data_IF_548382904594
#
_entry.id   IF_548382904594
#
_cell.length_a   1.000
_cell.length_b   1.000
_cell.length_c   1.000
_cell.angle_alpha   90.00
_cell.angle_beta   90.00
_cell.angle_gamma   90.00
#
_symmetry.space_group_name_H-M   'P 1'
#
loop_
_entity.id
_entity.type
_entity.pdbx_description
1 polymer ?
#
# COMPACT_ATOMS: atom_id res chain seq x y z
N UNK A 1 -17.71 -4.05 4.94
CA UNK A 1 -18.52 -5.23 4.83
C UNK A 1 -18.97 -5.68 6.67
N UNK A 2 -18.13 -6.14 7.41
CA UNK A 2 -17.97 -7.06 8.69
C UNK A 2 -18.60 -6.46 9.68
N UNK A 3 -18.87 -4.99 9.92
CA UNK A 3 -19.30 -4.24 10.24
C UNK A 3 -20.94 -4.16 10.18
N UNK A 4 -21.22 -4.06 8.88
CA UNK A 4 -22.61 -4.20 8.13
C UNK A 4 -23.31 -5.73 8.51
N UNK A 5 -22.52 -6.69 7.93
CA UNK A 5 -23.14 -7.97 8.94
C UNK A 5 -23.04 -8.01 9.90
N UNK A 6 -22.55 -7.93 10.62
CA UNK A 6 -22.53 -7.69 12.69
C UNK A 6 -23.83 -6.98 12.31
N UNK A 7 -24.46 -5.64 12.07
CA UNK A 7 -25.55 -5.14 12.78
C UNK A 7 -26.50 -5.38 11.88
N UNK A 8 -26.86 -6.06 10.75
CA UNK A 8 -28.01 -6.83 10.32
C UNK A 8 -28.49 -7.99 11.05
N UNK A 9 -27.29 -8.99 11.09
CA UNK A 9 -27.24 -10.55 11.44
C UNK A 9 -26.26 -10.81 12.27
N UNK A 10 -26.27 -10.58 13.52
CA UNK A 10 -25.26 -11.22 14.08
C UNK A 10 -24.72 -12.66 14.67
N UNK A 11 -25.63 -13.37 14.20
CA UNK A 11 -25.82 -14.96 14.25
C UNK A 11 -25.37 -15.58 13.00
N UNK A 12 -24.35 -15.38 12.25
CA UNK A 12 -24.08 -15.90 10.92
C UNK A 12 -23.26 -17.23 11.01
N UNK A 13 -23.26 -18.46 10.29
CA UNK A 13 -22.69 -19.64 9.92
C UNK A 13 -21.33 -19.39 9.21
N UNK A 14 -20.82 -20.01 8.90
CA UNK A 14 -19.51 -20.65 7.48
C UNK A 14 -19.76 -19.85 6.81
N UNK A 15 -20.51 -19.81 5.80
CA UNK A 15 -20.82 -19.76 4.60
C UNK A 15 -20.93 -18.01 4.05
N UNK A 16 -21.44 -17.49 5.66
CA UNK A 16 -21.59 -15.96 5.56
C UNK A 16 -20.04 -15.16 5.80
N UNK A 17 -19.12 -16.04 6.43
CA UNK A 17 -17.85 -15.81 6.29
C UNK A 17 -17.06 -15.84 4.99
N UNK A 18 -17.02 -16.95 4.65
CA UNK A 18 -16.67 -17.27 2.99
C UNK A 18 -16.94 -16.45 2.27
N UNK A 19 -18.44 -15.83 1.99
CA UNK A 19 -18.81 -14.60 1.03
C UNK A 19 -18.30 -13.52 1.99
N UNK A 20 -18.09 -13.04 3.12
CA UNK A 20 -17.19 -11.58 3.47
C UNK A 20 -15.93 -11.76 3.26
N UNK A 21 -14.96 -13.19 3.32
CA UNK A 21 -13.46 -12.91 2.58
C UNK A 21 -13.88 -12.82 1.19
N UNK A 22 -14.54 -13.04 0.05
CA UNK A 22 -15.00 -13.32 -1.20
C UNK A 22 -15.29 -11.73 -1.36
N UNK A 23 -15.83 -10.88 -0.68
CA UNK A 23 -16.31 -9.79 -1.08
C UNK A 23 -15.08 -8.67 -0.61
N UNK A 24 -14.41 -8.84 0.46
CA UNK A 24 -13.36 -8.11 0.49
C UNK A 24 -12.25 -8.09 -0.31
N UNK A 25 -11.79 -9.37 -0.65
CA UNK A 25 -11.29 -9.50 -2.18
C UNK A 25 -11.53 -8.50 -2.84
N UNK A 26 -13.09 -8.80 -3.48
CA UNK A 26 -13.46 -7.31 -4.80
C UNK A 26 -13.71 -6.01 -3.88
N UNK A 27 -14.04 -5.81 -2.88
CA UNK A 27 -13.20 -4.66 -2.15
C UNK A 27 -11.64 -4.02 -2.36
N UNK A 28 -11.02 -4.98 -2.49
CA UNK A 28 -9.66 -4.89 -2.44
C UNK A 28 -9.27 -4.47 -4.35
N UNK A 29 -9.92 -5.14 -4.79
CA UNK A 29 -9.84 -5.07 -6.04
C UNK A 29 -10.52 -3.88 -6.59
N UNK A 30 -11.31 -3.30 -6.17
CA UNK A 30 -12.42 -2.23 -6.25
C UNK A 30 -11.20 -0.93 -6.24
N UNK A 31 -11.04 -0.98 -4.59
CA UNK A 31 -9.77 0.11 -4.37
C UNK A 31 -8.42 0.35 -4.86
N UNK A 32 -8.37 -0.90 -5.40
CA UNK A 32 -7.52 -0.80 -6.38
C UNK A 32 -7.27 0.07 -7.60
N UNK A 33 -8.27 -0.48 -8.48
CA UNK A 33 -8.89 0.21 -9.58
C UNK A 33 -8.86 1.96 -9.06
N UNK A 34 -9.64 2.04 -8.59
CA UNK A 34 -9.49 3.53 -7.87
C UNK A 34 -8.60 4.46 -7.46
N UNK A 35 -7.34 3.54 -6.80
CA UNK A 35 -6.13 4.12 -6.83
C UNK A 35 -5.44 4.38 -8.10
N UNK A 36 -5.12 2.91 -8.88
CA UNK A 36 -4.54 3.39 -10.20
C UNK A 36 -5.29 4.35 -11.16
N UNK A 37 -6.65 4.96 -11.21
CA UNK A 37 -7.59 5.83 -11.54
C UNK A 37 -6.97 7.22 -11.13
N UNK A 38 -6.62 7.52 -9.85
CA UNK A 38 -5.63 8.40 -9.07
C UNK A 38 -4.84 8.43 -9.52
N UNK A 39 -3.73 8.17 -10.00
CA UNK A 39 -2.67 8.29 -10.42
C UNK A 39 -2.49 8.77 -12.06
N UNK A 40 -1.76 9.55 -11.67
CA UNK A 40 -1.17 10.76 -12.90
C UNK A 40 -0.39 10.50 -13.97
N UNK A 41 -0.12 9.64 -14.64
CA UNK A 41 0.10 8.85 -16.01
C UNK A 41 0.85 10.01 -16.85
N UNK A 42 2.10 10.26 -16.74
CA UNK A 42 2.83 11.40 -17.82
C UNK A 42 2.79 10.64 -19.27
N UNK A 43 1.98 10.87 -20.10
CA UNK A 43 2.15 10.47 -21.61
C UNK A 43 3.58 10.80 -22.31
N UNK A 44 4.07 11.66 -22.01
CA UNK A 44 5.18 12.28 -22.71
C UNK A 44 6.38 11.69 -22.18
N UNK A 45 7.27 11.81 -22.36
CA UNK A 45 8.68 11.61 -21.73
C UNK A 45 9.37 12.91 -22.17
N UNK A 46 9.30 13.71 -21.40
CA UNK A 46 9.74 15.32 -21.59
C UNK A 46 11.34 15.13 -21.55
N UNK A 47 12.04 15.74 -22.21
CA UNK A 47 13.39 15.49 -22.12
C UNK A 47 14.17 15.47 -20.64
N UNK A 48 13.83 16.31 -19.90
CA UNK A 48 13.93 16.45 -18.08
C UNK A 48 13.56 15.37 -17.46
N UNK A 49 12.52 14.86 -17.68
CA UNK A 49 12.28 12.92 -16.91
C UNK A 49 11.65 13.42 -15.87
N UNK A 50 11.13 14.92 -15.59
CA UNK A 50 10.69 15.61 -13.97
C UNK A 50 9.28 15.97 -14.64
N UNK A 51 8.92 16.86 -15.72
CA UNK A 51 8.27 17.77 -15.90
C UNK A 51 6.81 16.71 -16.12
N UNK A 52 5.33 16.88 -15.75
CA UNK A 52 4.11 16.72 -15.40
C UNK A 52 3.59 17.47 -16.57
N UNK A 53 4.02 17.89 -18.03
CA UNK A 53 3.08 18.03 -19.24
C UNK A 53 2.33 17.31 -19.60
N UNK A 54 1.28 17.44 -19.83
CA UNK A 54 -0.44 16.38 -20.17
C UNK A 54 -0.01 14.91 -19.63
N UNK A 55 -0.12 14.75 -18.60
CA UNK A 55 -0.48 14.03 -17.71
C UNK A 55 -2.07 13.49 -17.64
N UNK A 56 -2.04 12.31 -18.05
CA UNK A 56 -3.63 11.51 -18.32
C UNK A 56 -3.66 10.43 -17.24
N UNK A 57 -5.37 10.55 -16.63
CA UNK A 57 -5.54 9.23 -15.80
C UNK A 57 -5.39 7.93 -16.95
N UNK A 58 -5.09 6.89 -15.85
CA UNK A 58 -4.75 5.35 -16.23
C UNK A 58 -6.14 5.35 -16.73
N UNK A 59 -6.10 4.39 -17.98
CA UNK A 59 -7.34 3.58 -19.00
C UNK A 59 -7.94 2.83 -18.10
N UNK A 60 -8.93 2.78 -18.14
CA UNK A 60 -10.20 1.75 -17.46
C UNK A 60 -9.79 0.46 -17.36
N UNK A 61 -9.71 -0.13 -18.55
CA UNK A 61 -9.09 -1.30 -18.70
C UNK A 61 -7.30 -1.42 -17.84
N UNK A 62 -6.39 -0.83 -17.91
CA UNK A 62 -5.47 -0.67 -16.51
C UNK A 62 -5.55 -0.60 -15.52
N UNK A 63 -6.52 0.07 -14.48
CA UNK A 63 -7.45 -0.09 -13.68
C UNK A 63 -7.50 -1.17 -13.24
N UNK A 64 -8.68 -1.67 -14.53
CA UNK A 64 -9.72 -3.11 -14.36
C UNK A 64 -8.07 -4.37 -13.76
N UNK A 65 -7.20 -4.01 -14.74
CA UNK A 65 -6.08 -5.23 -14.64
C UNK A 65 -5.54 -5.46 -13.78
N UNK A 66 -5.20 -3.98 -13.08
CA UNK A 66 -4.11 -4.08 -11.53
C UNK A 66 -5.23 -4.18 -10.56
N UNK A 67 -6.70 -4.05 -10.64
CA UNK A 67 -7.84 -4.39 -9.38
C UNK A 67 -7.65 -6.18 -9.42
N UNK A 68 -7.98 -6.62 -10.49
CA UNK A 68 -7.88 -8.11 -11.03
C UNK A 68 -6.67 -8.58 -10.18
N UNK A 69 -5.55 -8.28 -10.50
CA UNK A 69 -4.34 -8.63 -10.47
C UNK A 69 -4.20 -8.54 -8.58
N UNK A 70 -4.57 -7.42 -7.99
CA UNK A 70 -4.59 -7.15 -6.63
C UNK A 70 -5.27 -8.14 -5.94
N UNK A 71 -6.74 -7.82 -6.13
CA UNK A 71 -8.01 -9.25 -5.71
C UNK A 71 -7.48 -9.91 -5.51
N UNK A 72 -6.85 -11.08 -6.45
CA UNK A 72 -6.00 -12.14 -6.71
C UNK A 72 -4.31 -12.64 -6.42
N UNK A 73 -4.13 -11.82 -5.68
CA UNK A 73 -3.05 -11.66 -5.32
C UNK A 73 -2.73 -12.81 -4.45
N UNK A 74 -1.46 -13.59 -4.22
CA UNK A 74 -1.02 -14.65 -3.19
C UNK A 74 -1.39 -14.13 -1.75
N UNK A 75 -1.22 -12.92 -1.55
CA UNK A 75 -1.14 -12.41 -0.03
C UNK A 75 -2.86 -12.62 0.18
N UNK A 76 -3.59 -12.08 -0.49
CA UNK A 76 -4.90 -12.69 0.23
C UNK A 76 -5.47 -13.24 -0.69
N UNK A 77 -5.07 -14.34 -1.63
CA UNK A 77 -5.77 -15.68 -1.87
C UNK A 77 -5.38 -17.03 -0.95
N UNK A 78 -4.41 -17.17 -0.05
CA UNK A 78 -3.68 -17.80 0.11
C UNK A 78 -4.65 -17.28 2.12
N UNK A 79 -4.27 -16.35 2.39
CA UNK A 79 -5.57 -15.68 3.39
C UNK A 79 -6.89 -16.09 3.53
N UNK A 80 -7.19 -16.63 2.45
CA UNK A 80 -8.89 -16.58 1.98
C UNK A 80 -9.81 -17.38 3.34
N UNK A 81 -9.05 -17.96 3.98
CA UNK A 81 -9.85 -18.89 5.77
C UNK A 81 -9.50 -17.36 6.63
N UNK A 82 -8.00 -17.12 6.79
CA UNK A 82 -8.25 -15.85 7.69
C UNK A 82 -8.51 -13.91 7.20
N UNK A 83 -10.55 -14.29 7.88
CA UNK A 83 -10.95 -13.40 7.24
C UNK A 83 -10.92 -12.29 7.94
N UNK A 84 -9.99 -12.21 8.88
CA UNK A 84 -9.40 -10.61 9.78
C UNK A 84 -8.35 -9.92 9.14
N UNK A 85 -7.39 -10.75 7.98
CA UNK A 85 -6.47 -10.87 7.70
C UNK A 85 -7.10 -10.09 6.05
N UNK A 86 -7.69 -10.49 5.95
CA UNK A 86 -8.29 -9.88 4.13
C UNK A 86 -8.96 -8.93 4.52
N UNK A 87 -9.54 -9.29 5.73
CA UNK A 87 -10.69 -7.59 6.15
C UNK A 87 -9.56 -6.27 5.99
N UNK A 88 -8.84 -6.87 7.10
CA UNK A 88 -7.96 -5.16 7.03
C UNK A 88 -7.03 -4.93 5.44
N UNK A 89 -6.13 -6.19 4.87
CA UNK A 89 -5.78 -6.21 3.99
C UNK A 89 -6.20 -5.31 2.75
N UNK A 90 -7.80 -5.93 2.62
CA UNK A 90 -7.98 -4.99 1.61
C UNK A 90 -8.78 -3.46 1.41
N UNK A 91 -8.15 -3.02 2.85
CA UNK A 91 -8.10 -1.85 3.07
C UNK A 91 -7.12 -1.00 2.61
N UNK A 92 -5.74 -1.17 2.01
CA UNK A 92 -4.75 -0.50 1.80
C UNK A 92 -4.57 0.06 0.39
N UNK A 93 -5.63 -0.50 -0.52
CA UNK A 93 -5.84 0.85 -1.72
C UNK A 93 -6.39 2.07 -1.30
N UNK A 94 -7.51 1.67 -0.22
CA UNK A 94 -8.32 2.67 0.11
C UNK A 94 -7.57 4.12 0.91
N UNK A 95 -7.04 3.04 1.70
CA UNK A 95 -6.13 4.18 2.64
C UNK A 95 -5.02 4.98 1.78
N UNK A 96 -4.33 4.23 0.89
CA UNK A 96 -3.54 5.21 0.32
C UNK A 96 -4.10 5.98 -0.86
N UNK A 97 -5.40 5.83 -1.51
CA UNK A 97 -6.18 7.10 -2.31
C UNK A 97 -6.13 8.21 -2.06
N UNK A 98 -6.07 8.13 -0.27
CA UNK A 98 -6.53 9.29 0.35
C UNK A 98 -5.58 9.88 1.04
N UNK A 99 -4.33 8.79 1.03
CA UNK A 99 -2.95 9.17 1.65
C UNK A 99 -2.33 10.01 0.68
N UNK A 100 -1.95 9.40 -0.97
CA UNK A 100 -2.24 10.19 -2.49
C UNK A 100 -2.54 11.42 -2.62
N UNK A 101 -3.68 11.38 -2.73
CA UNK A 101 -4.09 12.81 -3.02
C UNK A 101 -3.86 13.92 -2.15
N UNK A 102 -3.66 13.67 -0.55
CA UNK A 102 -3.64 14.20 0.24
C UNK A 102 -1.98 14.80 -0.32
N UNK A 103 -0.99 14.18 0.06
CA UNK A 103 0.06 14.54 -0.68
C UNK A 103 0.57 15.26 -2.06
N UNK A 104 -0.23 14.92 -3.53
CA UNK A 104 -0.36 15.03 -4.34
C UNK A 104 -0.82 16.43 -4.52
N UNK A 105 -2.37 16.99 -3.85
CA UNK A 105 -3.05 17.94 -3.67
C UNK A 105 -2.36 19.21 -4.05
N UNK A 106 -1.38 19.87 -3.38
CA UNK A 106 -0.93 21.13 -3.27
C UNK A 106 -0.28 21.51 -4.73
N UNK A 107 0.26 20.37 -4.87
CA UNK A 107 1.15 20.46 -6.55
C UNK A 107 0.27 20.48 -7.79
N UNK A 108 -0.62 20.58 -7.80
CA UNK A 108 -2.25 20.75 -8.39
C UNK A 108 -2.51 22.37 -8.37
N UNK A 109 -2.73 22.86 -7.19
CA UNK A 109 -2.92 24.05 -6.92
C UNK A 109 -1.53 25.16 -6.83
N UNK A 110 -0.72 24.50 -7.08
CA UNK A 110 0.39 25.60 -7.42
C UNK A 110 0.60 25.80 -8.88
N UNK A 111 0.28 24.33 -9.69
CA UNK A 111 0.40 24.80 -10.77
C UNK A 111 -0.85 25.71 -11.88
N UNK A 112 -2.21 25.66 -11.06
CA UNK A 112 -3.27 26.50 -11.61
C UNK A 112 -2.73 27.71 -10.87
N UNK A 113 -2.17 27.87 -10.04
CA UNK A 113 -1.88 29.27 -10.03
C UNK A 113 -0.98 30.21 -10.70
N UNK A 114 0.17 29.39 -11.07
CA UNK A 114 0.96 29.80 -12.30
C UNK A 114 0.62 29.94 -13.20
N UNK A 115 -0.30 29.27 -13.90
CA UNK A 115 -0.93 29.34 -15.79
C UNK A 115 -1.90 30.86 -15.00
N UNK A 116 -2.50 31.07 -14.58
CA UNK A 116 -3.22 32.02 -14.11
C UNK A 116 -2.58 33.46 -13.56
N UNK A 117 -1.47 33.17 -13.36
CA UNK A 117 -0.78 34.61 -12.68
C UNK A 117 0.38 35.05 -13.84
N UNK A 118 0.16 34.33 -15.15
CA UNK A 118 0.89 34.76 -16.59
C UNK A 118 0.22 35.53 -17.53
N UNK A 119 -1.20 35.98 -16.80
CA UNK A 119 -1.82 36.95 -17.44
C UNK A 119 -1.98 38.28 -17.18
N UNK A 120 -0.87 38.66 -15.65
CA UNK A 120 -1.57 39.12 -15.26
C UNK A 120 0.15 40.10 -14.03
N UNK A 121 0.14 41.63 -14.64
CA UNK A 121 1.70 41.75 -13.70
C UNK A 121 1.91 41.71 -12.03
N UNK A 122 1.99 40.43 -11.85
CA UNK A 122 2.03 40.06 -10.31
C UNK A 122 2.74 41.24 -9.25
N UNK A 123 2.17 41.40 -8.47
CA UNK A 123 2.50 42.46 -7.37
C UNK A 123 3.00 41.26 -5.94
N UNK A 124 4.48 41.42 -5.68
CA UNK A 124 5.34 40.40 -4.78
C UNK A 124 4.85 39.85 -3.24
N UNK A 125 3.51 40.38 -3.29
CA UNK A 125 2.62 40.24 -1.85
C UNK A 125 2.04 38.88 -1.67
N UNK A 126 1.42 38.83 -2.99
CA UNK A 126 0.94 37.32 -2.82
C UNK A 126 0.94 36.12 -2.58
N UNK A 127 2.66 36.20 -2.66
CA UNK A 127 3.15 34.53 -2.56
C UNK A 127 3.24 34.44 -1.02
N UNK A 128 2.77 35.72 -0.02
CA UNK A 128 2.86 34.95 1.39
C UNK A 128 1.90 34.46 1.91
N UNK A 129 0.61 35.24 0.95
CA UNK A 129 -0.71 34.69 1.70
C UNK A 129 -1.60 33.11 1.45
N UNK A 130 -0.87 33.15 -0.18
CA UNK A 130 -1.49 31.62 -0.75
C UNK A 130 -0.65 30.44 0.17
N UNK A 131 -0.02 30.38 1.44
CA UNK A 131 1.07 29.47 1.52
C UNK A 131 0.23 29.07 3.00
N UNK A 132 -0.66 29.54 3.95
CA UNK A 132 -0.63 28.91 5.13
C UNK A 132 -1.63 28.16 5.28
N UNK A 133 -3.14 27.86 4.23
CA UNK A 133 -4.44 27.46 4.56
C UNK A 133 -4.85 26.28 3.47
N UNK A 134 -3.39 25.80 2.81
CA UNK A 134 -4.50 24.62 2.19
C UNK A 134 -4.34 23.42 3.31
N UNK A 135 -5.54 23.47 4.24
CA UNK A 135 -5.93 22.18 5.06
C UNK A 135 -6.25 20.71 4.34
N UNK A 136 -6.57 20.78 3.07
CA UNK A 136 -6.91 19.76 2.53
C UNK A 136 -6.48 18.21 2.32
N UNK A 137 -4.75 18.56 2.57
CA UNK A 137 -4.35 17.12 2.88
C UNK A 137 -4.46 16.62 4.19
N UNK A 138 -4.75 17.44 5.17
CA UNK A 138 -4.94 17.03 6.20
C UNK A 138 -6.44 16.42 6.26
N UNK A 139 -7.81 16.53 5.36
CA UNK A 139 -8.74 16.14 5.52
C UNK A 139 -8.49 15.24 4.76
N UNK A 140 -7.85 14.73 2.97
CA UNK A 140 -7.13 13.31 2.89
C UNK A 140 -6.64 12.51 4.34
N UNK A 141 -5.74 13.03 4.92
CA UNK A 141 -5.33 12.01 5.70
C UNK A 141 -6.17 11.70 6.97
N UNK A 142 -6.72 12.63 7.41
CA UNK A 142 -7.72 12.24 8.21
C UNK A 142 -9.00 11.37 7.85
N UNK A 143 -9.42 11.20 6.32
CA UNK A 143 -9.81 10.08 5.59
C UNK A 143 -9.07 8.71 5.74
N UNK A 144 -8.26 8.93 5.29
CA UNK A 144 -7.20 7.61 5.27
C UNK A 144 -6.65 7.06 6.93
N UNK A 145 -7.15 7.85 7.84
CA UNK A 145 -6.92 7.71 8.71
C UNK A 145 -8.01 6.72 9.50
N UNK A 146 -9.33 7.13 8.88
CA UNK A 146 -10.76 6.62 9.34
C UNK A 146 -10.84 5.35 8.53
N UNK A 147 -10.42 5.18 7.19
CA UNK A 147 -10.32 3.89 6.78
C UNK A 147 -9.75 2.96 7.40
N UNK A 148 -8.33 3.22 7.53
CA UNK A 148 -7.40 2.45 8.06
C UNK A 148 -7.89 1.78 9.38
N UNK A 149 -8.70 2.92 10.91
CA UNK A 149 -9.26 2.54 11.51
C UNK A 149 -10.31 1.62 11.67
N UNK A 150 -11.37 1.78 10.83
CA UNK A 150 -12.34 0.65 10.34
C UNK A 150 -11.51 -0.55 9.67
N UNK A 151 -10.67 -0.44 8.90
CA UNK A 151 -10.18 -1.80 8.65
C UNK A 151 -9.46 -2.59 9.83
N UNK A 152 -8.53 -1.46 10.58
CA UNK A 152 -8.18 -2.03 12.09
C UNK A 152 -9.21 -2.97 12.51
N UNK A 153 -10.52 -2.67 13.02
CA UNK A 153 -11.32 -2.95 13.82
C UNK A 153 -11.69 -4.44 13.41
N UNK A 154 -11.12 -4.96 12.30
CA UNK A 154 -11.24 -6.14 12.08
C UNK A 154 -10.53 -7.00 12.57
N UNK A 155 -9.52 -7.00 13.43
CA UNK A 155 -8.60 -7.48 14.54
C UNK A 155 -7.45 -8.23 14.04
N UNK A 156 -6.84 -7.58 13.10
CA UNK A 156 -5.68 -8.16 12.86
C UNK A 156 -4.32 -7.07 12.30
N UNK A 157 -3.65 -6.74 14.02
CA UNK A 157 -3.18 -5.23 14.07
C UNK A 157 -1.90 -5.49 12.92
N UNK A 158 -1.30 -6.76 13.02
CA UNK A 158 -0.06 -6.49 12.12
C UNK A 158 -0.19 -6.14 10.59
N UNK A 159 -1.70 -6.69 10.00
CA UNK A 159 -1.72 -6.27 8.78
C UNK A 159 -2.10 -4.24 8.43
N UNK A 160 -2.78 -3.82 9.54
CA UNK A 160 -2.81 -2.55 9.71
C UNK A 160 -1.39 -1.42 9.91
N UNK A 161 -0.63 -2.33 10.25
CA UNK A 161 0.73 -1.67 10.58
C UNK A 161 1.71 -1.99 9.46
N UNK A 162 0.98 -2.89 8.33
CA UNK A 162 1.78 -2.91 6.91
C UNK A 162 1.27 -2.16 5.67
N UNK A 163 -0.10 -1.49 6.26
CA UNK A 163 -0.67 -0.40 5.13
C UNK A 163 -0.45 0.91 5.62
N UNK A 164 0.10 0.91 7.21
CA UNK A 164 1.20 2.27 8.07
C UNK A 164 2.10 2.45 7.06
N UNK A 165 3.13 0.89 6.86
CA UNK A 165 4.22 1.09 6.50
C UNK A 165 4.20 1.68 5.02
N UNK A 166 3.07 1.16 4.50
CA UNK A 166 2.87 0.98 2.77
C UNK A 166 2.67 2.88 2.68
N UNK A 167 2.04 3.71 3.90
CA UNK A 167 2.32 5.22 3.52
C UNK A 167 3.73 5.77 3.87
N UNK A 168 4.49 4.86 5.04
CA UNK A 168 5.10 5.78 4.91
C UNK A 168 6.80 5.75 3.92
N UNK A 169 6.76 4.16 3.39
CA UNK A 169 7.29 3.92 2.25
C UNK A 169 6.84 4.99 1.01
N UNK A 170 5.55 5.21 0.75
CA UNK A 170 5.20 5.77 -0.50
C UNK A 170 5.34 7.48 -0.20
N UNK A 171 5.43 7.57 1.50
CA UNK A 171 5.63 9.27 1.93
C UNK A 171 7.31 9.65 1.72
N UNK A 172 8.06 8.79 2.04
CA UNK A 172 9.44 8.72 1.47
C UNK A 172 9.79 8.89 0.63
N UNK A 173 9.24 8.09 -0.80
CA UNK A 173 9.67 8.49 -1.93
C UNK A 173 8.81 9.64 -2.58
N UNK A 174 7.98 9.75 -1.75
CA UNK A 174 7.06 10.64 -2.83
C UNK A 174 8.37 12.38 -1.87
N UNK A 175 8.56 12.26 -0.59
CA UNK A 175 9.29 13.00 -0.31
C UNK A 175 10.34 13.28 -1.33
N UNK A 176 11.28 12.35 -0.98
CA UNK A 176 12.55 12.52 -2.20
C UNK A 176 12.45 12.59 -3.36
N UNK A 177 11.37 12.72 -4.21
CA UNK A 177 11.26 13.49 -5.53
C UNK A 177 10.77 14.94 -5.19
N UNK A 178 9.71 14.94 -4.23
CA UNK A 178 9.29 16.52 -4.20
C UNK A 178 10.26 17.32 -3.54
N UNK A 179 11.02 17.27 -3.04
CA UNK A 179 12.59 17.64 -2.36
C UNK A 179 13.28 18.39 -3.53
N UNK A 180 13.33 17.84 -4.47
CA UNK A 180 13.60 18.41 -5.77
C UNK A 180 13.16 19.51 -6.73
N UNK A 181 11.77 19.83 -6.04
CA UNK A 181 11.10 20.87 -6.91
C UNK A 181 10.91 21.38 -5.76
N UNK A 182 10.70 21.10 -4.68
CA UNK A 182 10.29 22.55 -3.28
C UNK A 182 11.16 22.21 -2.31
N UNK A 183 10.60 23.76 -1.38
CA UNK A 183 11.57 23.55 -0.49
C UNK A 183 11.43 22.04 1.05
N UNK A 184 12.45 21.16 0.87
CA UNK A 184 12.57 19.85 1.69
C UNK A 184 11.78 20.33 2.85
N UNK A 185 12.23 21.31 3.77
CA UNK A 185 11.46 21.58 4.87
C UNK A 185 9.61 21.67 4.82
N UNK A 186 9.24 22.06 3.72
CA UNK A 186 7.98 22.18 3.76
C UNK A 186 7.28 20.96 2.94
N UNK A 187 7.56 19.87 2.27
CA UNK A 187 7.55 18.41 1.77
C UNK A 187 7.30 17.57 3.46
N UNK A 188 8.66 17.89 3.79
CA UNK A 188 8.91 16.89 5.50
C UNK A 188 7.78 16.95 6.37
N UNK A 189 7.55 18.27 6.52
CA UNK A 189 6.32 18.99 7.40
C UNK A 189 4.83 18.51 6.72
N UNK A 190 4.47 18.71 5.64
CA UNK A 190 3.14 17.94 5.02
C UNK A 190 3.42 16.93 5.23
N UNK A 191 4.38 15.81 4.97
CA UNK A 191 4.74 14.30 5.14
C UNK A 191 4.08 14.21 6.71
N UNK A 192 4.83 15.05 8.11
CA UNK A 192 4.43 14.56 9.23
C UNK A 192 3.63 14.51 9.43
N UNK A 193 2.86 15.59 9.15
CA UNK A 193 1.26 15.95 9.65
C UNK A 193 0.37 14.96 8.99
N UNK A 194 0.45 14.98 7.39
CA UNK A 194 -0.48 13.85 6.66
C UNK A 194 -0.07 12.55 7.74
N UNK A 195 1.25 11.98 8.20
CA UNK A 195 1.01 10.26 8.85
C UNK A 195 0.56 10.73 10.26
N UNK A 196 0.71 11.99 10.60
CA UNK A 196 0.45 12.14 12.36
C UNK A 196 -0.95 11.96 11.90
N UNK A 197 -2.12 12.75 11.42
CA UNK A 197 -3.01 12.61 11.15
C UNK A 197 -4.01 11.41 11.04
N UNK A 198 -3.50 10.91 10.07
CA UNK A 198 -3.19 9.60 9.76
C UNK A 198 -3.85 8.24 10.49
N UNK A 199 -2.53 8.37 11.56
CA UNK A 199 -1.91 7.26 12.01
C UNK A 199 -3.02 7.89 13.81
N UNK A 200 -3.28 8.74 13.83
CA UNK A 200 -3.95 9.40 14.87
C UNK A 200 -5.21 9.56 14.63
N UNK A 201 -6.40 9.71 13.99
CA UNK A 201 -6.91 9.22 13.69
C UNK A 201 -7.92 7.56 13.19
N UNK A 202 -6.97 6.84 13.02
CA UNK A 202 -6.79 5.64 13.02
C UNK A 202 -6.86 4.75 14.20
N UNK A 203 -5.89 5.14 15.22
CA UNK A 203 -6.10 4.80 16.72
C UNK A 203 -6.99 5.22 17.04
N UNK A 204 -7.69 6.72 17.29
CA UNK A 204 -8.40 7.10 17.84
C UNK A 204 -9.94 6.06 17.72
N UNK A 205 -10.22 6.27 16.30
CA UNK A 205 -11.41 4.89 15.60
C UNK A 205 -11.11 3.82 16.04
N UNK A 206 -10.05 3.12 16.34
CA UNK A 206 -9.50 1.59 16.58
C UNK A 206 -9.29 0.72 17.84
N UNK A 207 -9.67 2.47 18.92
CA UNK A 207 -9.25 2.94 20.41
C UNK A 207 -9.98 1.19 21.22
N UNK A 208 -10.89 1.36 21.03
CA UNK A 208 -11.90 0.04 21.38
C UNK A 208 -11.31 -1.27 21.18
N UNK A 209 -10.82 -1.64 20.42
CA UNK A 209 -10.02 -2.63 20.10
C UNK A 209 -8.27 -2.55 20.72
N UNK A 210 -7.59 -1.99 20.31
CA UNK A 210 -6.31 -1.56 20.28
C UNK A 210 -5.82 -1.36 21.48
N UNK A 211 -6.91 -0.55 22.64
CA UNK A 211 -6.31 -0.25 24.13
C UNK A 211 -6.37 -1.28 24.75
N UNK A 212 -7.37 -2.57 25.17
CA UNK A 212 -7.54 -3.81 25.71
C UNK A 212 -6.44 -4.51 24.95
N UNK A 213 -6.57 -4.55 23.42
CA UNK A 213 -5.21 -5.24 23.13
C UNK A 213 -3.34 -5.04 23.81
N UNK A 214 -3.36 -3.89 24.01
CA UNK A 214 -2.15 -3.25 24.32
C UNK A 214 -1.90 -3.77 26.01
N UNK A 215 -3.19 -3.48 26.57
CA UNK A 215 -3.07 -4.02 28.13
C UNK A 215 -2.74 -5.59 28.21
N UNK A 216 -3.27 -5.99 27.17
CA UNK A 216 -3.15 -7.79 27.58
C UNK A 216 -1.78 -8.15 26.85
N UNK A 217 -1.00 -7.01 25.68
CA UNK A 217 0.32 -8.18 25.31
C UNK A 217 1.03 -8.41 26.22
N UNK A 218 1.49 -7.65 27.41
CA UNK A 218 2.31 -8.26 28.30
C UNK A 218 2.15 -9.75 28.70
N UNK A 219 0.73 -9.93 28.66
CA UNK A 219 0.55 -11.15 29.62
C UNK A 219 0.42 -12.41 27.82
N UNK A 220 1.22 -12.22 27.32
CA UNK A 220 0.87 -13.35 25.83
C UNK A 220 2.27 -13.49 25.94
N UNK A 221 2.79 -14.89 25.12
CA UNK A 221 3.97 -15.82 24.92
C UNK A 221 4.43 -15.02 24.27
N UNK A 222 4.30 -13.85 23.46
CA UNK A 222 4.64 -13.14 22.29
C UNK A 222 6.00 -12.17 23.54
N UNK A 223 5.37 -11.72 24.48
CA UNK A 223 6.33 -10.66 25.31
C UNK A 223 7.34 -11.42 25.55
N UNK A 224 7.42 -12.59 25.69
CA UNK A 224 8.95 -13.23 25.25
C UNK A 224 9.90 -13.39 24.68
N UNK A 225 9.44 -13.57 23.60
CA UNK A 225 10.47 -13.56 21.99
C UNK A 225 11.14 -12.75 21.82
N UNK A 226 12.27 -13.55 21.32
CA UNK A 226 13.54 -13.12 20.59
C UNK A 226 13.68 -13.51 19.07
N UNK A 227 14.85 -12.15 18.48
CA UNK A 227 14.45 -12.20 17.25
C UNK A 227 14.19 -13.82 16.30
N UNK A 228 14.23 -14.79 17.25
CA UNK A 228 14.16 -15.86 16.04
C UNK A 228 12.90 -16.02 15.84
N UNK A 229 11.89 -16.10 16.83
CA UNK A 229 11.20 -15.59 17.03
C UNK A 229 10.12 -15.24 15.90
N UNK A 230 10.69 -14.12 16.37
CA UNK A 230 10.08 -12.53 15.09
C UNK A 230 10.44 -12.94 13.60
N UNK A 231 11.66 -13.57 12.87
CA UNK A 231 11.53 -13.85 11.88
C UNK A 231 11.54 -15.32 11.55
N UNK A 232 10.28 -15.97 12.46
CA UNK A 232 9.58 -17.19 11.72
C UNK A 232 8.52 -16.97 10.66
N UNK A 233 8.71 -17.70 9.94
CA UNK A 233 7.89 -17.37 8.76
C UNK A 233 8.78 -16.18 7.49
N UNK A 234 9.72 -16.17 7.78
CA UNK A 234 10.64 -15.57 6.46
C UNK A 234 10.55 -16.14 5.36
N UNK A 235 10.21 -15.43 4.35
CA UNK A 235 10.42 -15.69 2.75
C UNK A 235 11.77 -16.35 2.59
N UNK A 236 12.25 -17.82 2.31
CA UNK A 236 13.25 -17.94 2.22
C UNK A 236 13.25 -17.77 0.83
N UNK A 237 15.02 -17.68 -0.18
CA UNK A 237 14.73 -17.28 -1.33
C UNK A 237 14.51 -18.12 -2.38
N UNK A 238 14.82 -19.57 -2.02
CA UNK A 238 14.11 -20.92 -2.86
C UNK A 238 12.61 -20.73 -3.20
N UNK A 239 11.89 -19.99 -2.57
CA UNK A 239 10.39 -19.97 -2.55
C UNK A 239 10.05 -18.78 -3.31
N UNK A 240 11.03 -17.51 -3.93
CA UNK A 240 10.41 -17.04 -5.12
C UNK A 240 10.26 -17.73 -6.18
N UNK A 241 10.73 -19.11 -6.40
CA UNK A 241 9.70 -19.18 -7.60
C UNK A 241 8.56 -19.59 -7.17
N UNK A 242 7.91 -19.50 -5.99
CA UNK A 242 6.36 -19.27 -5.81
C UNK A 242 6.15 -18.13 -6.38
N UNK A 243 6.71 -17.05 -7.10
CA UNK A 243 6.17 -15.60 -8.08
C UNK A 243 6.01 -16.23 -9.22
N UNK A 244 6.09 -17.30 -9.43
CA UNK A 244 5.87 -17.91 -11.04
C UNK A 244 5.19 -19.30 -10.97
N UNK A 245 5.48 -20.34 -10.11
CA UNK A 245 4.52 -21.11 -9.68
C UNK A 245 4.55 -21.08 -8.21
N UNK A 246 3.49 -20.65 -7.82
CA UNK A 246 3.13 -20.72 -6.21
C UNK A 246 2.47 -21.79 -6.02
N UNK A 247 2.32 -23.37 -6.38
CA UNK A 247 2.18 -24.59 -5.93
C UNK A 247 3.30 -25.43 -6.38
N UNK A 248 4.58 -24.79 -6.16
CA UNK A 248 5.63 -25.61 -6.68
C UNK A 248 6.17 -26.68 -5.04
N UNK A 249 6.64 -26.34 -4.14
CA UNK A 249 6.46 -26.62 -2.99
C UNK A 249 5.66 -27.35 -2.37
N UNK A 250 4.14 -27.56 -3.02
CA UNK A 250 2.86 -28.25 -2.89
C UNK A 250 2.47 -27.26 -1.81
N UNK A 251 1.24 -28.03 -1.97
CA UNK A 251 -0.21 -27.27 -1.04
C UNK A 251 -0.96 -27.88 0.30
N UNK A 252 -1.23 -27.24 1.29
CA UNK A 252 -1.54 -27.69 2.03
C UNK A 252 -0.31 -28.21 3.48
N UNK A 253 -0.65 -27.88 4.82
CA UNK A 253 0.76 -28.45 5.47
C UNK A 253 1.06 -30.24 5.30
N UNK A 254 0.54 -31.15 4.84
CA UNK A 254 0.68 -32.30 4.50
C UNK A 254 1.66 -32.80 3.23
N UNK A 255 1.72 -31.69 2.30
CA UNK A 255 2.15 -31.93 1.05
C UNK A 255 3.47 -31.12 0.25
N UNK A 256 3.39 -30.06 1.65
CA UNK A 256 4.63 -28.89 1.27
C UNK A 256 5.90 -29.75 2.05
N UNK A 257 6.50 -29.64 0.60
CA UNK A 257 7.94 -30.36 0.31
C UNK A 257 9.26 -29.28 1.07
N UNK A 258 9.09 -28.31 1.00
CA UNK A 258 10.15 -26.76 1.59
C UNK A 258 10.66 -27.45 3.11
N UNK A 259 11.83 -26.80 3.07
CA UNK A 259 12.63 -26.98 3.95
C UNK A 259 12.66 -26.31 5.08
N UNK A 260 11.29 -25.12 4.83
CA UNK A 260 10.42 -23.92 5.76
C UNK A 260 9.06 -23.93 5.74
N UNK A 261 8.75 -23.50 7.11
CA UNK A 261 6.95 -23.20 6.89
C UNK A 261 6.71 -22.44 5.18
N UNK A 262 5.39 -23.04 5.06
CA UNK A 262 4.80 -22.64 3.53
C UNK A 262 4.32 -20.83 4.02
N UNK A 263 4.81 -19.79 3.24
CA UNK A 263 3.98 -18.23 3.62
C UNK A 263 4.21 -18.19 2.06
N UNK A 264 3.69 -16.83 1.87
CA UNK A 264 3.22 -15.77 1.01
C UNK A 264 4.67 -16.02 -0.12
N UNK A 265 4.14 -16.14 -1.29
CA UNK A 265 5.66 -16.13 -2.17
C UNK A 265 5.27 -14.55 -2.79
N UNK A 266 3.77 -14.26 -2.75
CA UNK A 266 3.56 -12.91 -3.74
C UNK A 266 3.22 -12.98 -4.87
N UNK A 267 2.87 -13.87 -5.16
CA UNK A 267 2.55 -14.40 -6.67
C UNK A 267 0.98 -13.56 -6.83
N UNK A 268 1.54 -12.67 -8.40
CA UNK A 268 -0.02 -11.60 -8.82
C UNK A 268 -0.58 -12.32 -9.85
N UNK A 269 0.19 -13.15 -10.60
CA UNK A 269 0.00 -13.58 -11.50
C UNK A 269 1.15 -13.81 -12.54
N UNK A 270 1.04 -14.46 -13.36
CA UNK A 270 2.15 -14.60 -14.70
C UNK A 270 2.20 -13.61 -15.52
N UNK A 271 0.93 -12.96 -15.91
CA UNK A 271 0.52 -12.12 -17.43
C UNK A 271 0.92 -10.71 -16.66
N UNK A 272 0.44 -10.13 -15.07
CA UNK A 272 0.54 -9.18 -14.50
C UNK A 272 1.79 -8.94 -13.87
N UNK A 273 2.62 -9.42 -13.89
CA UNK A 273 3.99 -9.71 -13.48
C UNK A 273 4.67 -9.07 -15.04
N UNK A 274 4.28 -9.84 -15.84
CA UNK A 274 4.73 -9.45 -17.18
C UNK A 274 4.58 -8.06 -17.67
N UNK A 275 3.00 -7.58 -17.20
CA UNK A 275 2.87 -6.33 -17.20
C UNK A 275 3.68 -5.02 -16.52
N UNK A 276 3.71 -5.67 -15.23
CA UNK A 276 4.99 -4.87 -13.98
C UNK A 276 6.11 -4.88 -14.55
N UNK A 277 6.43 -5.51 -15.44
CA UNK A 277 7.85 -5.59 -16.51
C UNK A 277 8.13 -4.82 -17.25
N UNK A 278 7.24 -4.78 -18.17
CA UNK A 278 6.83 -3.90 -18.75
C UNK A 278 6.51 -2.49 -18.81
N UNK A 279 6.14 -2.19 -17.69
CA UNK A 279 5.98 -0.90 -17.17
C UNK A 279 6.95 -0.27 -16.75
N UNK A 280 7.99 -1.03 -16.15
CA UNK A 280 9.23 -0.69 -15.74
C UNK A 280 10.70 -0.22 -16.42
N UNK A 281 10.44 -0.84 -17.80
CA UNK A 281 11.30 -0.69 -18.79
C UNK A 281 10.56 0.19 -19.98
N UNK A 282 9.43 0.22 -19.77
CA UNK A 282 8.64 1.53 -20.94
C UNK A 282 8.62 3.20 -20.23
N UNK A 283 8.02 2.88 -18.53
CA UNK A 283 7.77 4.41 -18.02
C UNK A 283 9.14 4.17 -17.09
N UNK A 284 9.87 5.21 -16.96
CA UNK A 284 10.89 5.80 -16.24
C UNK A 284 10.74 7.19 -15.43
N UNK A 285 9.19 6.76 -14.22
CA UNK A 285 8.82 8.17 -13.90
C UNK A 285 9.03 8.28 -12.42
N UNK A 286 8.94 9.07 -12.26
CA UNK A 286 8.62 9.03 -10.54
C UNK A 286 7.67 8.09 -9.81
N UNK A 287 6.40 7.91 -10.65
CA UNK A 287 5.71 7.15 -10.30
C UNK A 287 5.90 5.23 -10.24
N UNK A 288 6.80 5.58 -11.34
CA UNK A 288 7.48 3.90 -11.56
C UNK A 288 8.12 3.33 -10.57
N UNK A 289 8.82 4.28 -10.08
CA UNK A 289 10.28 4.43 -9.30
C UNK A 289 9.95 4.21 -7.75
N UNK A 290 8.73 5.17 -7.33
CA UNK A 290 8.33 5.30 -6.21
C UNK A 290 7.15 3.72 -5.96
N UNK A 291 6.56 2.97 -6.72
CA UNK A 291 6.42 1.75 -6.56
C UNK A 291 7.03 0.45 -6.62
N UNK A 292 7.95 0.65 -7.88
CA UNK A 292 9.11 0.13 -7.56
C UNK A 292 10.01 -0.17 -6.48
N UNK A 293 10.47 1.13 -6.04
CA UNK A 293 11.55 1.24 -4.97
C UNK A 293 10.33 0.81 -3.30
N UNK A 294 9.12 0.91 -3.82
CA UNK A 294 8.18 0.51 -2.50
C UNK A 294 8.03 -1.03 -2.25
N UNK A 295 7.85 -1.76 -3.42
CA UNK A 295 7.62 -2.99 -3.91
C UNK A 295 8.89 -3.76 -3.27
N UNK A 296 9.85 -3.21 -3.65
CA UNK A 296 11.50 -3.76 -3.81
C UNK A 296 12.07 -3.66 -2.18
N UNK A 297 11.61 -2.37 -1.51
CA UNK A 297 11.79 -2.55 0.04
C UNK A 297 10.76 -3.44 1.14
N UNK A 298 9.61 -3.84 0.94
CA UNK A 298 8.65 -4.91 1.17
C UNK A 298 9.53 -5.82 0.93
N UNK A 299 9.79 -6.28 -0.38
CA UNK A 299 10.54 -7.69 -1.03
C UNK A 299 11.65 -7.76 0.25
N UNK A 300 12.70 -6.78 0.27
CA UNK A 300 13.78 -7.07 0.94
C UNK A 300 13.06 -6.93 2.93
N UNK A 301 12.27 -6.32 3.38
CA UNK A 301 12.06 -6.75 5.08
C UNK A 301 11.40 -8.17 4.50
N UNK A 302 10.38 -8.91 3.50
CA UNK A 302 9.95 -9.71 3.77
C UNK A 302 10.96 -11.39 4.26
N UNK A 303 11.99 -10.89 3.33
CA UNK A 303 12.57 -11.89 3.25
C UNK A 303 13.07 -12.37 4.62
N UNK A 304 12.96 -11.71 5.95
CA UNK A 304 13.25 -11.62 7.41
C UNK A 304 14.60 -11.87 7.46
N UNK A 305 14.71 -13.12 8.00
CA UNK A 305 15.91 -13.55 8.88
C UNK A 305 17.34 -13.44 7.34
N UNK A 306 16.83 -13.52 6.49
CA UNK A 306 17.61 -14.19 4.70
C UNK A 306 17.99 -12.30 3.98
N UNK A 307 17.83 -11.16 5.40
CA UNK A 307 17.83 -10.13 4.79
C UNK A 307 18.48 -8.80 6.37
N UNK A 308 19.28 -8.14 6.03
CA UNK A 308 20.22 -6.99 6.65
C UNK A 308 18.89 -6.31 7.37
N UNK A 309 17.82 -5.77 6.28
CA UNK A 309 17.02 -4.30 7.09
C UNK A 309 15.47 -4.86 7.39
N UNK A 310 15.45 -5.89 7.83
CA UNK A 310 14.66 -6.78 8.73
C UNK A 310 15.24 -6.85 10.11
N UNK A 311 15.95 -6.88 10.42
CA UNK A 311 16.86 -7.05 12.01
C UNK A 311 16.77 -5.29 12.33
N UNK A 312 16.86 -4.45 11.31
CA UNK A 312 16.56 -3.27 11.88
C UNK A 312 15.36 -2.46 12.31
N UNK A 313 14.46 -3.50 11.39
CA UNK A 313 12.54 -2.89 11.48
C UNK A 313 12.28 -3.39 13.08
N UNK A 314 13.21 -4.54 14.31
CA UNK A 314 12.62 -5.11 14.76
C UNK A 314 13.15 -4.19 16.12
N UNK A 315 13.76 -3.37 15.55
CA UNK A 315 14.21 -2.24 17.11
C UNK A 315 13.17 -0.65 16.54
N UNK A 316 11.92 -1.11 15.97
CA UNK A 316 10.94 -0.03 16.10
C UNK A 316 10.05 -0.81 17.59
N UNK A 317 9.45 -0.09 18.31
CA UNK A 317 8.64 -0.34 19.27
C UNK A 317 7.39 -1.40 18.65
N UNK A 318 7.51 -2.67 19.15
CA UNK A 318 6.13 -3.31 18.95
C UNK A 318 6.62 -3.98 17.64
N UNK A 319 7.40 -3.96 16.66
CA UNK A 319 7.56 -4.80 15.50
C UNK A 319 8.71 -6.12 16.18
N UNK A 320 9.14 -6.13 16.99
CA UNK A 320 9.65 -7.10 17.81
C UNK A 320 8.63 -8.07 18.54
N UNK A 321 7.87 -7.72 18.65
CA UNK A 321 6.19 -8.73 18.65
C UNK A 321 5.57 -9.16 17.65
N UNK A 322 6.19 -8.86 16.13
CA UNK A 322 5.06 -9.42 15.45
C UNK A 322 6.38 -10.22 14.68
N UNK A 323 5.40 -11.33 13.60
CA UNK A 323 5.98 -12.83 13.38
C UNK A 323 5.50 -12.76 12.01
N UNK A 324 6.07 -13.72 11.03
CA UNK A 324 5.98 -13.58 9.29
C UNK A 324 6.25 -12.36 8.69
N UNK A 325 7.88 -12.25 8.92
CA UNK A 325 8.05 -11.34 7.42
C UNK A 325 7.38 -11.05 6.18
N UNK A 326 7.21 -12.48 6.09
CA UNK A 326 7.05 -12.65 4.38
C UNK A 326 5.57 -12.39 4.40
N UNK A 327 4.45 -12.16 5.18
CA UNK A 327 3.45 -10.94 4.90
C UNK A 327 3.82 -9.42 4.24
N UNK A 328 4.93 -9.14 4.28
CA UNK A 328 5.24 -7.81 3.87
C UNK A 328 4.67 -8.20 2.47
N UNK A 329 4.73 -8.97 1.72
CA UNK A 329 4.47 -9.16 0.18
C UNK A 329 3.36 -8.94 -0.06
N UNK A 330 2.05 -8.37 1.11
CA UNK A 330 1.30 -7.53 0.68
C UNK A 330 1.57 -6.05 0.50
N UNK A 331 2.73 -5.34 0.38
CA UNK A 331 3.00 -3.88 -0.26
C UNK A 331 3.81 -4.27 -1.26
N UNK A 332 4.37 -5.37 -1.35
CA UNK A 332 5.17 -5.56 -2.66
C UNK A 332 3.77 -5.94 -3.90
N UNK A 333 2.77 -6.81 -3.59
CA UNK A 333 1.45 -7.44 -4.07
C UNK A 333 0.96 -5.55 -4.47
N UNK A 334 0.80 -5.22 -3.82
CA UNK A 334 0.22 -3.79 -3.95
C UNK A 334 0.68 -2.90 -5.08
N UNK A 335 1.98 -2.76 -5.06
CA UNK A 335 3.19 -2.13 -5.78
C UNK A 335 3.04 -2.87 -7.37
N UNK A 336 3.38 -4.03 -7.36
CA UNK A 336 3.57 -5.04 -7.98
C UNK A 336 2.14 -4.86 -8.90
N UNK A 337 1.15 -4.87 -8.39
CA UNK A 337 -0.10 -5.02 -9.09
C UNK A 337 -0.46 -3.30 -10.05
N UNK A 338 0.18 -2.08 -9.24
CA UNK A 338 -0.23 -1.27 -9.61
C UNK A 338 1.04 -0.85 -10.77
N UNK A 339 1.81 -1.27 -10.66
CA UNK A 339 3.11 -1.65 -11.93
C UNK A 339 2.13 -2.38 -13.52
N UNK A 340 1.16 -3.11 -12.89
CA UNK A 340 0.64 -4.08 -14.23
C UNK A 340 -0.06 -3.17 -14.98
N UNK A 341 -0.79 -2.54 -13.92
CA UNK A 341 -1.89 -1.84 -14.34
C UNK A 341 -1.18 -0.72 -15.39
N UNK A 342 -0.19 -0.56 -15.14
CA UNK A 342 0.77 0.88 -15.80
C UNK A 342 1.32 0.37 -17.10
N UNK A 343 1.67 -1.21 -17.03
CA UNK A 343 2.20 -2.00 -18.34
C UNK A 343 0.77 -2.24 -18.88
N UNK A 344 -0.30 -2.50 -18.83
CA UNK A 344 -1.20 -2.35 -19.57
C UNK A 344 -1.86 -1.36 -20.26
N UNK A 345 -1.61 -0.46 -19.60
CA UNK A 345 -1.90 0.92 -20.13
C UNK A 345 -1.02 1.11 -21.59
N UNK A 346 0.34 0.98 -21.04
CA UNK A 346 1.48 0.90 -22.18
C UNK A 346 0.99 0.68 -23.23
N UNK A 347 0.72 -0.79 -23.09
CA UNK A 347 0.53 -2.08 -24.27
C UNK A 347 -0.95 -1.66 -25.06
N UNK A 348 -1.67 -1.06 -24.47
CA UNK A 348 -3.24 -0.89 -24.88
C UNK A 348 -3.19 0.61 -25.84
N UNK A 349 -2.33 1.41 -25.26
CA UNK A 349 -1.98 2.63 -25.67
C UNK A 349 -1.15 2.92 -27.26
N UNK A 350 -0.82 1.82 -27.62
CA UNK A 350 0.12 1.70 -28.84
C UNK A 350 -0.84 1.34 -29.66
N UNK A 351 -2.28 0.99 -29.28
CA UNK A 351 -3.03 -0.01 -30.26
C UNK A 351 -3.91 0.88 -30.58
N UNK A 352 -4.56 2.26 -30.37
CA UNK A 352 -5.22 3.11 -30.89
C UNK A 352 -4.63 4.51 -31.03
#
# INVERSE_FOLDING_TARGET
PNLALFLVRPDFGVRALEGLSTLHLWWAGLGMYVFVRSLRWNTRSDATGWGENGAEHAGRLAALGAGIAFAFSDSLWIHFGNLNYVAVASWLPWVMVCFMNGLEGARKERKRGKEGDAGEHSDLTTDHRLLITDYRFLIWAALGGLLLGIGTLAGHVQASLFIGMAAVLYGLFWLYFEAQVTTAGRALLRLLLSLVVLAGVAILVAAPLLIPSLQLAPYLDRAAWRYQETVGYSLAPPQLVGLVAPGFFGRGPQLHWGLWPRVEAGYIGILPLALATLAILARRNRTTWTLLGMSGVAFLLSLGIYSVPHGWLTLIPGFDLLRAPARLTLVMDFGLAALAGIGLHVLVSQIG
#
